data_IF_166440322732
#
_entry.id   IF_166440322732
#
_cell.length_a   1.000
_cell.length_b   1.000
_cell.length_c   1.000
_cell.angle_alpha   90.00
_cell.angle_beta   90.00
_cell.angle_gamma   90.00
#
_symmetry.space_group_name_H-M   'P 1'
#
loop_
_entity.id
_entity.type
_entity.pdbx_description
1 polymer ?
#
# COMPACT_ATOMS: atom_id res chain seq x y z
N UNK A 1 12.38 6.73 5.30
CA UNK A 1 11.11 6.14 6.67
C UNK A 1 11.73 5.70 7.78
N UNK A 2 11.01 6.40 8.51
CA UNK A 2 11.26 5.81 10.10
C UNK A 2 10.66 4.09 10.93
N UNK A 3 11.19 3.41 11.45
CA UNK A 3 10.40 2.38 12.53
C UNK A 3 8.71 2.75 12.86
N UNK A 4 8.70 3.77 13.20
CA UNK A 4 7.44 3.96 13.14
C UNK A 4 6.38 4.08 11.90
N UNK A 5 7.13 4.93 11.29
CA UNK A 5 6.36 5.18 9.87
C UNK A 5 6.27 3.94 9.33
N UNK A 6 6.92 2.88 9.60
CA UNK A 6 6.88 1.53 8.76
C UNK A 6 5.67 1.03 9.45
N UNK A 7 6.10 1.01 10.81
CA UNK A 7 4.85 0.31 11.64
C UNK A 7 3.44 0.78 10.97
N UNK A 8 3.22 2.11 10.81
CA UNK A 8 2.08 2.60 10.48
C UNK A 8 1.54 1.81 9.33
N UNK A 9 2.55 1.98 8.52
CA UNK A 9 2.26 1.99 7.02
C UNK A 9 1.83 0.44 6.73
N UNK A 10 2.87 -0.54 7.65
CA UNK A 10 1.78 -2.28 7.72
C UNK A 10 0.24 -2.33 8.33
N UNK A 11 0.32 -1.76 9.49
CA UNK A 11 -1.18 -1.71 10.30
C UNK A 11 -2.15 -1.15 9.08
N UNK A 12 -1.77 -0.31 8.51
CA UNK A 12 -2.97 0.31 7.36
C UNK A 12 -2.84 -0.59 6.57
N UNK A 13 -2.00 -1.17 5.73
CA UNK A 13 -2.47 -2.32 4.65
C UNK A 13 -2.82 -3.92 4.84
N UNK A 14 -2.31 -3.99 6.36
CA UNK A 14 -2.98 -4.82 7.23
C UNK A 14 -4.24 -5.06 6.85
N UNK A 15 -4.89 -4.23 7.16
CA UNK A 15 -6.42 -3.80 7.48
C UNK A 15 -6.84 -3.67 5.80
N UNK A 16 -6.52 -3.61 4.92
CA UNK A 16 -6.27 -3.85 3.39
C UNK A 16 -6.45 -5.77 2.85
N UNK A 17 -5.74 -6.42 4.26
CA UNK A 17 -5.54 -7.48 4.18
C UNK A 17 -4.25 -7.73 2.91
N UNK A 18 -3.38 -7.07 3.03
CA UNK A 18 -2.21 -6.80 2.03
C UNK A 18 -0.96 -6.65 3.89
N UNK A 19 -0.54 -7.48 3.82
CA UNK A 19 0.60 -8.14 5.03
C UNK A 19 2.07 -7.84 4.38
N UNK A 20 2.79 -6.89 5.31
CA UNK A 20 3.96 -5.94 4.77
C UNK A 20 5.16 -6.16 6.30
N UNK A 21 5.90 -6.87 5.80
CA UNK A 21 7.44 -7.23 6.41
C UNK A 21 8.42 -5.56 6.46
N UNK A 22 8.44 -5.03 7.67
CA UNK A 22 9.18 -4.29 8.13
C UNK A 22 10.51 -3.82 7.12
N UNK A 23 10.99 -4.73 6.92
CA UNK A 23 11.91 -5.01 5.60
C UNK A 23 11.64 -4.44 3.88
N UNK A 24 10.44 -5.24 3.69
CA UNK A 24 9.97 -4.92 2.16
C UNK A 24 9.52 -3.70 2.40
N UNK A 25 8.79 -2.88 3.10
CA UNK A 25 8.15 -1.95 3.21
C UNK A 25 9.68 -0.90 3.56
N UNK A 26 10.71 -1.38 3.87
CA UNK A 26 12.14 -0.06 3.86
C UNK A 26 13.12 -0.61 2.50
N UNK A 27 12.29 -1.83 1.48
CA UNK A 27 13.21 -1.59 0.62
C UNK A 27 12.32 -0.97 -0.64
N UNK A 28 11.37 -1.41 -0.83
CA UNK A 28 10.68 0.02 -1.53
C UNK A 28 9.94 1.23 -1.46
N UNK A 29 9.93 1.19 0.08
CA UNK A 29 9.24 2.73 0.04
C UNK A 29 10.33 3.19 1.75
N UNK A 30 11.74 2.88 1.19
CA UNK A 30 12.83 3.20 2.19
C UNK A 30 12.80 4.70 1.88
N UNK A 31 12.62 5.12 0.99
CA UNK A 31 13.09 6.72 0.19
C UNK A 31 11.76 7.98 0.60
N UNK A 32 10.90 6.75 0.76
CA UNK A 32 9.07 7.73 0.53
C UNK A 32 8.88 8.64 2.37
N UNK A 33 7.97 9.12 2.05
CA UNK A 33 7.33 9.26 3.20
C UNK A 33 6.00 8.24 3.39
N UNK A 34 5.25 8.12 4.25
CA UNK A 34 4.76 7.46 4.76
C UNK A 34 3.34 7.27 4.17
N UNK A 35 3.02 9.13 3.98
CA UNK A 35 1.93 9.61 3.24
C UNK A 35 1.85 8.93 1.93
N UNK A 36 3.01 9.16 0.99
CA UNK A 36 3.24 8.65 -0.04
C UNK A 36 3.24 7.31 -0.61
N UNK A 37 3.69 6.49 0.30
CA UNK A 37 3.59 5.11 0.27
C UNK A 37 2.40 5.14 0.57
N UNK A 38 1.48 5.07 1.52
CA UNK A 38 0.09 4.60 1.70
C UNK A 38 -0.32 4.75 0.55
N UNK A 39 -0.25 6.12 -0.47
CA UNK A 39 -1.42 6.90 -1.29
C UNK A 39 -0.76 5.87 -2.52
N UNK A 40 0.42 5.62 -3.05
CA UNK A 40 0.89 4.91 -3.81
C UNK A 40 0.61 3.64 -4.10
N UNK A 41 0.41 2.85 -2.55
CA UNK A 41 -0.14 1.61 -2.87
C UNK A 41 -1.73 1.40 -2.49
N UNK A 42 -2.23 2.76 -2.26
CA UNK A 42 -3.85 2.91 -2.34
C UNK A 42 -4.17 2.85 -3.82
N UNK A 43 -3.54 3.77 -4.49
CA UNK A 43 -3.82 4.00 -6.08
C UNK A 43 -3.57 2.45 -6.66
N UNK A 44 -2.67 2.27 -6.46
CA UNK A 44 -2.31 0.69 -6.71
C UNK A 44 -3.81 -0.21 -6.72
N UNK A 45 -4.35 -0.54 -5.90
CA UNK A 45 -5.07 -0.89 -5.04
C UNK A 45 -6.80 -0.55 -5.92
N UNK A 46 -6.92 0.88 -6.00
CA UNK A 46 -7.77 1.18 -6.63
C UNK A 46 -7.58 0.99 -8.05
N UNK A 47 -6.97 1.15 -8.58
CA UNK A 47 -6.61 0.81 -10.54
C UNK A 47 -7.20 -0.91 -10.80
N UNK A 48 -6.90 -1.41 -9.75
CA UNK A 48 -7.42 -2.98 -9.71
C UNK A 48 -8.52 -3.07 -9.26
N UNK A 49 -9.11 -2.43 -8.68
CA UNK A 49 -10.67 -2.27 -8.36
C UNK A 49 -11.65 -1.67 -9.66
N UNK A 50 -10.90 -1.23 -10.47
CA UNK A 50 -11.44 0.11 -11.50
C UNK A 50 -11.70 -1.19 -12.74
N UNK A 51 -10.22 -2.17 -12.56
CA UNK A 51 -10.82 -3.41 -13.98
C UNK A 51 -11.97 -3.89 -13.45
N UNK A 52 -11.56 -4.58 -12.78
CA UNK A 52 -12.69 -5.71 -12.08
C UNK A 52 -14.15 -4.93 -12.59
N UNK A 53 -14.63 -3.57 -12.25
CA UNK A 53 -15.39 -3.12 -12.64
C UNK A 53 -16.21 -3.07 -13.92
N UNK A 54 -14.72 -2.99 -14.51
CA UNK A 54 -14.94 -2.46 -16.24
C UNK A 54 -15.37 -4.16 -17.11
N UNK A 55 -15.08 -5.17 -16.64
CA UNK A 55 -15.18 -6.42 -17.27
C UNK A 55 -16.11 -7.12 -16.43
N UNK A 56 -16.74 -6.57 -15.36
CA UNK A 56 -18.44 -7.13 -14.79
C UNK A 56 -19.35 -6.53 -15.64
N UNK A 57 -19.39 -5.23 -15.95
CA UNK A 57 -20.70 -4.25 -16.61
C UNK A 57 -20.34 -4.50 -18.08
N UNK A 58 -19.91 -5.48 -18.34
CA UNK A 58 -19.89 -5.82 -20.10
C UNK A 58 -20.83 -6.99 -20.46
#
# INVERSE_FOLDING_TARGET
>A
MSNLEINTFIETMQEFGDIWTPEQVQDVYGDYSLADAINDRKACHAKMADIIGAVINS
#
